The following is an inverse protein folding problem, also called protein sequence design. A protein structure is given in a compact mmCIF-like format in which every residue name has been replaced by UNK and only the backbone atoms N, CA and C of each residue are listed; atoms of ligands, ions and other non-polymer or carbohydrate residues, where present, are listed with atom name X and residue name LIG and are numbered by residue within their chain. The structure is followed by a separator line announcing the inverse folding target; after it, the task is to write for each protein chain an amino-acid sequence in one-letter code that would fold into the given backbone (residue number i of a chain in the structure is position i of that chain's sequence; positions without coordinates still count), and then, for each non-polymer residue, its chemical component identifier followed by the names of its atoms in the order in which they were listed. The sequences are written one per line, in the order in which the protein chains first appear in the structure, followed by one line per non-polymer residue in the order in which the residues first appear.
data_IF_410024935424
#
_entry.id   IF_410024935424
#
_cell.length_a   1.000
_cell.length_b   1.000
_cell.length_c   1.000
_cell.angle_alpha   90.00
_cell.angle_beta   90.00
_cell.angle_gamma   90.00
#
_symmetry.space_group_name_H-M   'P 1'
#
loop_
_entity.id
_entity.type
_entity.pdbx_description
1 polymer ?
#
# COMPACT_ATOMS: atom_id res chain seq x y z
N UNK A 1 25.35 11.55 -30.09
CA UNK A 1 25.23 11.42 -31.54
C UNK A 1 26.03 10.14 -31.74
N UNK A 2 25.87 9.07 -32.27
CA UNK A 2 26.67 8.44 -32.63
C UNK A 2 27.62 8.46 -34.10
N UNK A 3 28.83 7.80 -33.73
CA UNK A 3 30.11 8.88 -34.09
C UNK A 3 30.16 8.07 -35.79
N UNK A 4 29.11 6.83 -35.84
CA UNK A 4 29.34 6.12 -36.78
C UNK A 4 27.80 6.32 -38.27
N UNK A 5 27.04 6.73 -37.41
CA UNK A 5 25.66 7.20 -38.34
C UNK A 5 24.83 8.55 -38.50
N UNK A 6 25.55 9.40 -37.48
CA UNK A 6 24.79 10.47 -36.78
C UNK A 6 23.37 10.58 -36.32
N UNK A 7 22.98 9.58 -35.97
CA UNK A 7 21.76 9.31 -35.33
C UNK A 7 21.70 9.76 -33.72
N UNK A 8 20.97 10.11 -33.59
CA UNK A 8 20.65 10.62 -31.44
C UNK A 8 20.94 9.51 -30.71
N UNK A 9 21.47 9.49 -29.84
CA UNK A 9 21.22 8.04 -28.74
C UNK A 9 21.32 8.78 -27.57
N UNK A 10 20.17 7.69 -26.92
CA UNK A 10 20.57 7.69 -25.33
C UNK A 10 21.03 7.60 -24.91
N UNK A 11 22.07 7.96 -23.79
CA UNK A 11 23.25 8.41 -23.00
C UNK A 11 23.52 6.90 -22.47
N UNK A 12 22.86 6.09 -22.40
CA UNK A 12 23.02 5.06 -21.62
C UNK A 12 23.30 3.32 -22.10
N UNK A 13 23.75 3.68 -23.41
CA UNK A 13 23.71 3.11 -24.66
C UNK A 13 25.34 2.46 -24.77
N UNK A 14 25.84 1.19 -24.54
CA UNK A 14 27.10 0.92 -24.85
C UNK A 14 27.59 0.79 -26.65
N UNK A 15 26.25 0.15 -27.45
CA UNK A 15 26.23 0.41 -28.42
C UNK A 15 24.82 0.91 -29.32
N UNK A 16 25.06 1.58 -30.37
CA UNK A 16 24.20 2.15 -31.31
C UNK A 16 23.21 1.03 -31.97
N UNK A 17 21.67 1.28 -31.34
CA UNK A 17 20.90 1.00 -31.75
C UNK A 17 20.58 0.82 -33.68
N UNK A 18 20.84 1.10 -34.38
CA UNK A 18 20.59 1.33 -35.80
C UNK A 18 21.73 0.67 -36.39
N UNK A 19 23.36 1.13 -36.23
CA UNK A 19 24.14 0.62 -36.50
C UNK A 19 25.24 -0.62 -35.84
N UNK A 20 24.84 -0.71 -34.63
CA UNK A 20 25.53 -1.36 -33.43
C UNK A 20 26.77 -1.17 -33.20
N UNK A 21 27.79 -0.03 -33.99
CA UNK A 21 28.69 0.49 -33.38
C UNK A 21 28.94 0.81 -32.22
N UNK A 22 29.96 0.70 -32.07
CA UNK A 22 30.53 0.62 -30.31
C UNK A 22 30.36 2.50 -29.67
N UNK A 23 29.69 2.88 -28.95
CA UNK A 23 29.62 4.14 -28.74
C UNK A 23 30.93 4.60 -27.56
N UNK A 24 31.44 5.60 -27.20
CA UNK A 24 32.39 5.86 -26.53
C UNK A 24 31.49 5.44 -25.23
N UNK A 25 31.84 5.38 -24.43
CA UNK A 25 31.82 5.31 -22.91
C UNK A 25 31.75 6.94 -22.31
N UNK A 26 30.69 7.57 -22.41
CA UNK A 26 30.19 8.56 -21.67
C UNK A 26 31.18 8.60 -20.15
N UNK A 27 31.94 9.46 -19.77
CA UNK A 27 32.50 9.56 -18.52
C UNK A 27 31.25 9.73 -17.75
N UNK A 28 30.67 8.47 -16.60
CA UNK A 28 30.13 8.32 -15.63
C UNK A 28 30.52 9.91 -14.78
N UNK A 29 29.60 10.59 -14.67
CA UNK A 29 29.80 12.28 -13.75
C UNK A 29 29.99 11.22 -12.31
N UNK A 30 30.94 11.68 -11.66
CA UNK A 30 31.26 11.08 -10.99
C UNK A 30 30.55 11.13 -9.29
N UNK A 31 30.25 9.70 -9.28
CA UNK A 31 28.81 9.39 -8.19
C UNK A 31 29.39 10.36 -6.71
N UNK A 32 28.74 11.74 -6.90
CA UNK A 32 28.99 12.20 -5.92
C UNK A 32 28.39 11.51 -4.42
N UNK A 33 29.19 10.92 -4.09
CA UNK A 33 28.70 9.79 -2.57
C UNK A 33 28.87 11.39 -1.58
N UNK A 34 28.47 12.23 -1.82
CA UNK A 34 28.08 13.10 -0.50
C UNK A 34 27.30 11.78 0.16
N UNK A 35 28.21 11.72 1.11
CA UNK A 35 27.25 10.81 2.34
C UNK A 35 25.91 11.57 2.34
N UNK A 36 24.75 11.45 2.43
CA UNK A 36 23.49 11.84 2.27
C UNK A 36 23.18 11.85 4.05
N UNK A 37 24.11 12.77 5.13
CA UNK A 37 23.57 13.08 6.04
C UNK A 37 21.74 13.38 5.96
N UNK A 38 21.61 11.75 6.46
CA UNK A 38 20.51 11.79 7.08
C UNK A 38 20.69 12.74 7.96
N UNK A 39 19.60 13.52 8.08
CA UNK A 39 19.66 14.57 9.18
C UNK A 39 18.97 13.97 10.49
N UNK A 40 19.58 14.14 11.62
CA UNK A 40 20.22 13.77 12.78
C UNK A 40 18.35 13.68 12.98
N UNK A 41 17.91 11.93 13.54
CA UNK A 41 16.51 11.55 13.94
C UNK A 41 16.15 12.71 15.06
N UNK A 42 14.34 13.53 14.60
CA UNK A 42 14.62 13.82 15.90
C UNK A 42 14.14 13.23 16.80
N UNK A 43 14.84 13.39 18.37
CA UNK A 43 14.39 12.74 19.61
C UNK A 43 13.34 12.77 19.84
N UNK A 44 12.48 11.46 19.79
CA UNK A 44 11.20 11.19 19.99
C UNK A 44 10.33 10.19 19.00
N UNK A 45 10.32 10.04 17.90
CA UNK A 45 9.57 9.27 17.05
C UNK A 45 10.50 7.94 17.09
N UNK A 46 9.66 7.10 17.49
CA UNK A 46 10.16 5.66 17.19
C UNK A 46 9.84 5.12 15.72
N UNK A 47 10.54 4.71 15.05
CA UNK A 47 10.48 4.58 13.52
C UNK A 47 9.06 2.79 13.69
N UNK A 48 7.79 3.44 12.86
CA UNK A 48 6.70 2.65 12.71
C UNK A 48 7.66 1.17 12.11
N UNK A 49 7.80 0.22 11.83
CA UNK A 49 7.66 -1.28 11.02
C UNK A 49 6.73 -1.91 10.97
N UNK A 50 5.75 -2.09 9.89
CA UNK A 50 4.30 -2.62 10.38
C UNK A 50 4.95 -3.61 8.98
N UNK A 51 4.75 -5.21 9.11
CA UNK A 51 4.67 -5.98 8.12
C UNK A 51 3.41 -6.40 8.16
N UNK A 52 2.79 -6.54 6.91
CA UNK A 52 1.25 -6.75 6.53
C UNK A 52 1.51 -7.97 5.97
N UNK A 53 2.50 -8.90 5.72
CA UNK A 53 2.26 -10.36 5.44
C UNK A 53 2.42 -9.83 3.60
N UNK A 54 3.01 -11.35 2.74
CA UNK A 54 3.17 -11.30 1.93
C UNK A 54 4.25 -10.67 1.39
N UNK A 55 5.26 -10.18 1.98
CA UNK A 55 6.23 -9.20 1.86
C UNK A 55 5.55 -7.85 1.32
N UNK A 56 4.71 -7.29 2.17
CA UNK A 56 4.01 -6.36 1.94
C UNK A 56 4.77 -5.42 3.69
N UNK A 57 5.05 -4.25 3.48
CA UNK A 57 5.18 -3.15 4.51
C UNK A 57 4.65 -1.58 4.29
N UNK A 58 4.60 -1.55 5.86
CA UNK A 58 4.25 -0.19 5.94
C UNK A 58 5.82 0.69 6.82
N UNK A 59 6.29 1.41 6.27
CA UNK A 59 7.46 1.82 7.08
C UNK A 59 7.11 3.44 7.28
N UNK A 60 7.51 4.05 8.56
CA UNK A 60 7.11 5.31 9.10
C UNK A 60 8.27 5.74 9.51
N UNK A 61 8.86 6.93 8.63
CA UNK A 61 10.27 7.36 9.22
C UNK A 61 10.03 8.61 9.73
N UNK A 62 11.41 9.54 10.26
CA UNK A 62 10.79 10.78 10.52
C UNK A 62 10.59 11.61 9.78
N UNK A 63 11.48 11.37 8.00
CA UNK A 63 11.16 12.19 6.74
C UNK A 63 10.19 11.75 6.04
N UNK A 64 10.10 10.44 5.99
CA UNK A 64 9.11 9.58 4.80
C UNK A 64 8.25 8.30 5.34
N UNK A 65 7.19 8.89 4.53
CA UNK A 65 6.18 7.16 4.90
C UNK A 65 6.67 6.66 3.55
N UNK A 66 6.76 5.30 3.81
CA UNK A 66 7.27 3.96 2.71
C UNK A 66 6.24 2.72 2.73
N UNK A 67 5.70 2.50 2.01
CA UNK A 67 4.74 0.94 1.11
C UNK A 67 5.17 0.29 0.16
N UNK A 68 5.26 -0.86 0.28
CA UNK A 68 5.60 -1.86 -0.17
C UNK A 68 4.29 -2.73 -0.33
N UNK A 69 3.70 -2.28 -1.76
CA UNK A 69 1.92 -2.59 -1.43
C UNK A 69 2.30 -4.30 -2.33
N UNK A 70 3.26 -4.34 -3.59
CA UNK A 70 2.94 -6.01 -3.94
C UNK A 70 3.27 -6.86 -3.70
N UNK A 71 2.81 -8.05 -3.84
CA UNK A 71 3.23 -9.54 -3.17
C UNK A 71 4.59 -9.73 -3.72
N UNK A 72 5.92 -10.10 -3.11
CA UNK A 72 6.78 -10.43 -3.76
C UNK A 72 7.89 -9.54 -4.08
N UNK A 73 7.85 -8.29 -3.60
CA UNK A 73 8.54 -7.38 -3.73
C UNK A 73 8.40 -6.19 -5.01
N UNK A 74 7.50 -5.26 -5.31
CA UNK A 74 7.48 -4.31 -5.72
C UNK A 74 8.52 -3.26 -5.53
N UNK A 75 8.75 -2.11 -6.55
CA UNK A 75 8.76 -0.90 -6.07
C UNK A 75 8.54 -0.47 -4.52
N UNK A 76 9.13 0.33 -3.80
CA UNK A 76 8.60 0.84 -2.58
C UNK A 76 8.41 2.35 -2.66
N UNK A 77 7.41 2.78 -2.58
CA UNK A 77 6.66 3.76 -2.91
C UNK A 77 7.11 4.86 -1.42
N UNK A 78 7.87 5.29 -2.34
CA UNK A 78 8.37 6.54 -0.47
C UNK A 78 8.01 8.07 -0.91
N UNK A 79 6.92 8.33 -0.15
CA UNK A 79 6.44 9.53 0.24
C UNK A 79 6.97 10.84 1.59
N UNK A 80 7.56 11.58 0.99
CA UNK A 80 8.07 12.53 1.93
C UNK A 80 7.04 13.33 3.18
N UNK A 81 7.03 13.24 4.28
CA UNK A 81 6.24 13.60 4.90
C UNK A 81 5.40 15.46 4.29
N UNK A 82 6.61 16.09 4.04
CA UNK A 82 6.48 17.62 3.55
C UNK A 82 5.48 17.91 2.43
N UNK A 83 5.18 16.36 1.57
CA UNK A 83 4.04 16.10 0.53
C UNK A 83 3.04 15.66 1.45
N UNK A 84 2.65 15.37 2.13
CA UNK A 84 1.63 14.98 2.63
C UNK A 84 0.56 16.08 3.22
N UNK A 85 -0.67 16.53 2.51
CA UNK A 85 -1.71 17.50 2.95
C UNK A 85 -2.36 16.76 4.20
N UNK A 86 -2.80 15.52 3.76
CA UNK A 86 -3.66 14.93 4.31
C UNK A 86 -3.77 13.00 4.52
N UNK A 87 -4.14 12.67 5.62
CA UNK A 87 -4.23 11.33 6.32
C UNK A 87 -5.54 10.93 6.81
N UNK A 88 -6.02 9.69 5.82
CA UNK A 88 -7.00 9.26 6.47
C UNK A 88 -6.94 7.47 6.31
N UNK A 89 -7.34 6.94 7.55
CA UNK A 89 -7.44 5.74 7.58
C UNK A 89 -8.59 5.72 7.78
N UNK A 90 -9.22 4.31 6.63
CA UNK A 90 -10.46 3.60 6.48
C UNK A 90 -10.49 2.01 7.11
N UNK A 91 -11.47 1.91 7.68
CA UNK A 91 -12.13 0.69 7.59
C UNK A 91 -13.61 0.44 7.47
N UNK A 92 -13.31 -0.68 6.09
CA UNK A 92 -14.53 -1.25 5.68
C UNK A 92 -14.27 -2.84 5.83
N UNK A 93 -16.38 -2.94 6.47
CA UNK A 93 -16.63 -4.70 6.57
C UNK A 93 -16.04 -5.18 5.15
N UNK A 94 -16.25 -6.92 5.57
CA UNK A 94 -16.04 -7.41 4.07
C UNK A 94 -17.02 -7.89 3.21
N UNK A 95 -17.04 -6.42 1.98
CA UNK A 95 -18.02 -6.48 1.35
C UNK A 95 -17.87 -8.08 0.62
N UNK A 96 -17.20 -8.32 -0.20
CA UNK A 96 -16.87 -9.27 -0.78
C UNK A 96 -17.58 -10.51 -0.47
N UNK A 97 -18.38 -10.91 0.73
CA UNK A 97 -19.27 -11.80 1.61
C UNK A 97 -20.89 -11.64 1.24
N UNK A 98 -20.77 -10.46 0.99
CA UNK A 98 -22.40 -9.72 0.28
C UNK A 98 -22.52 -10.55 -1.12
N UNK A 99 -21.79 -10.86 -1.87
CA UNK A 99 -22.06 -11.74 -2.84
C UNK A 99 -22.22 -12.96 -2.61
N UNK A 100 -21.68 -14.08 -1.37
CA UNK A 100 -22.39 -15.11 -0.81
C UNK A 100 -23.82 -15.05 -0.34
N UNK A 101 -24.45 -13.48 0.57
CA UNK A 101 -25.28 -14.00 0.98
C UNK A 101 -26.51 -13.33 -0.44
N UNK A 102 -25.85 -12.88 -1.20
CA UNK A 102 -26.73 -12.79 -2.39
C UNK A 102 -26.56 -14.11 -3.30
N UNK A 103 -25.74 -15.10 -3.21
CA UNK A 103 -26.06 -16.49 -3.78
C UNK A 103 -27.08 -16.93 -3.06
N UNK A 104 -26.93 -17.23 -1.52
CA UNK A 104 -27.47 -17.45 -1.00
C UNK A 104 -28.93 -17.32 -0.82
N UNK A 105 -29.47 -15.78 -1.19
CA UNK A 105 -31.18 -15.66 -1.29
C UNK A 105 -31.37 -16.33 -2.73
N UNK A 106 -30.17 -16.03 -3.68
CA UNK A 106 -30.85 -16.79 -5.20
C UNK A 106 -31.44 -18.23 -5.07
N UNK A 107 -30.02 -19.50 -3.79
CA UNK A 107 -30.18 -20.37 -3.94
C UNK A 107 -31.41 -20.68 -2.79
N UNK A 108 -32.27 -19.93 -2.33
CA UNK A 108 -33.74 -20.39 -1.64
C UNK A 108 -34.32 -20.20 -1.98
N UNK A 109 -34.36 -19.03 -3.23
CA UNK A 109 -35.70 -18.38 -3.92
C UNK A 109 -35.81 -19.39 -5.01
N UNK A 110 -34.82 -20.53 -5.78
CA UNK A 110 -35.17 -21.13 -7.19
C UNK A 110 -34.22 -22.53 -7.01
N UNK A 111 -34.00 -23.07 -5.86
CA UNK A 111 -33.33 -24.34 -4.71
C UNK A 111 -34.81 -25.45 -5.35
N UNK A 112 -33.86 -26.17 -6.25
CA UNK A 112 -35.26 -27.46 -6.64
C UNK A 112 -35.35 -28.40 -5.86
N UNK A 113 -33.96 -28.71 -4.71
CA UNK A 113 -34.12 -29.73 -3.46
C UNK A 113 -34.01 -29.09 -1.97
N UNK A 114 -34.30 -29.34 -1.52
CA UNK A 114 -34.19 -29.42 0.19
C UNK A 114 -32.66 -29.19 0.73
N UNK A 115 -31.61 -30.40 0.09
CA UNK A 115 -30.36 -30.23 0.23
C UNK A 115 -29.60 -28.96 -0.15
N UNK A 116 -30.15 -28.22 -1.46
CA UNK A 116 -29.32 -27.14 -2.23
C UNK A 116 -30.42 -26.00 -1.21
N UNK A 117 -31.16 -25.91 -0.68
CA UNK A 117 -31.60 -24.82 0.02
C UNK A 117 -30.93 -24.89 2.03
N UNK A 118 -30.36 -26.06 2.00
CA UNK A 118 -29.65 -26.09 3.00
C UNK A 118 -27.84 -25.67 3.00
N UNK A 119 -27.44 -25.66 2.28
CA UNK A 119 -26.28 -25.39 1.76
C UNK A 119 -25.98 -23.83 1.25
N UNK A 120 -27.42 -23.25 1.00
CA UNK A 120 -27.35 -22.27 0.60
C UNK A 120 -27.52 -21.29 1.65
N UNK A 121 -28.06 -21.84 2.92
CA UNK A 121 -28.44 -20.98 4.26
C UNK A 121 -27.16 -21.53 4.85
N UNK A 122 -26.67 -22.28 5.07
CA UNK A 122 -24.92 -22.32 5.61
C UNK A 122 -24.01 -21.30 4.71
N UNK A 123 -24.06 -21.32 3.91
CA UNK A 123 -23.35 -20.33 2.91
C UNK A 123 -23.81 -18.94 3.36
N UNK A 124 -24.85 -18.48 3.59
CA UNK A 124 -25.23 -17.21 4.24
C UNK A 124 -25.03 -16.91 5.83
N UNK A 125 -24.78 -18.05 6.51
CA UNK A 125 -24.37 -17.82 7.83
C UNK A 125 -22.81 -17.44 7.56
N UNK A 126 -22.27 -18.47 6.64
CA UNK A 126 -20.59 -18.51 6.75
C UNK A 126 -20.58 -16.86 6.36
N UNK A 127 -21.60 -16.17 5.01
CA UNK A 127 -21.13 -14.89 4.52
C UNK A 127 -20.90 -13.66 5.71
N UNK A 128 -22.10 -14.11 6.82
CA UNK A 128 -22.78 -12.91 7.47
C UNK A 128 -21.85 -12.80 8.92
N UNK A 129 -21.15 -14.24 9.11
CA UNK A 129 -19.94 -14.23 9.77
C UNK A 129 -18.41 -14.04 9.23
N UNK A 130 -18.23 -13.75 8.07
CA UNK A 130 -17.14 -13.45 7.74
C UNK A 130 -17.34 -11.49 7.12
N UNK A 131 -18.67 -11.08 7.04
CA UNK A 131 -18.36 -10.17 7.39
C UNK A 131 -18.36 -9.06 8.30
N UNK A 132 -18.82 -10.14 9.68
CA UNK A 132 -18.82 -9.20 11.35
C UNK A 132 -18.06 -9.29 11.29
N UNK A 133 -16.70 -10.27 11.15
CA UNK A 133 -15.52 -10.90 11.94
C UNK A 133 -14.35 -10.12 10.93
N UNK A 134 -14.73 -9.43 9.55
CA UNK A 134 -13.39 -9.61 9.16
C UNK A 134 -13.54 -7.78 8.28
N UNK A 135 -12.15 -7.08 8.37
CA UNK A 135 -12.41 -6.23 8.11
C UNK A 135 -11.16 -5.57 7.25
N UNK A 136 -11.43 -4.51 6.02
CA UNK A 136 -10.27 -4.55 5.71
C UNK A 136 -9.98 -2.84 6.12
N UNK A 137 -8.53 -2.75 6.14
CA UNK A 137 -8.06 -1.49 6.92
C UNK A 137 -7.52 -1.05 5.08
N UNK A 138 -7.37 0.21 4.85
CA UNK A 138 -6.86 1.22 4.44
C UNK A 138 -6.50 1.97 4.78
N UNK A 139 -5.07 2.80 3.97
CA UNK A 139 -4.53 4.38 4.50
C UNK A 139 -5.12 5.01 3.06
N UNK A 140 -5.70 6.21 2.91
CA UNK A 140 -5.44 7.43 2.17
C UNK A 140 -4.86 8.39 2.36
N UNK A 141 -3.83 8.54 0.83
CA UNK A 141 -3.27 9.95 1.43
C UNK A 141 -3.49 10.81 0.20
N UNK A 142 -3.48 12.00 1.06
CA UNK A 142 -3.75 13.12 -0.03
C UNK A 142 -2.48 14.33 0.07
N UNK A 143 -2.12 14.27 -1.25
CA UNK A 143 -0.85 15.08 -1.72
C UNK A 143 -1.21 16.39 -1.45
N UNK A 144 0.23 17.17 -1.74
CA UNK A 144 -0.16 18.78 -1.97
C UNK A 144 -0.51 19.28 -3.73
N UNK A 145 -0.11 18.12 -4.41
CA UNK A 145 -0.76 18.87 -5.70
C UNK A 145 -2.08 17.69 -5.55
N UNK A 146 -2.85 17.42 -4.82
CA UNK A 146 -4.07 16.85 -4.90
C UNK A 146 -4.14 15.49 -5.79
N UNK A 147 -3.13 14.92 -5.41
CA UNK A 147 -2.94 13.61 -6.16
C UNK A 147 -3.71 12.57 -4.46
N UNK A 148 -3.99 11.68 -4.84
CA UNK A 148 -4.76 10.64 -3.77
C UNK A 148 -4.07 9.41 -4.12
N UNK A 149 -3.45 8.78 -3.44
CA UNK A 149 -3.14 7.69 -2.90
C UNK A 149 -3.63 6.49 -1.94
N UNK A 150 -4.23 5.59 -2.29
CA UNK A 150 -4.94 4.56 -1.62
C UNK A 150 -3.73 3.38 -1.27
N UNK A 151 -3.75 2.85 0.31
CA UNK A 151 -2.71 1.81 0.35
C UNK A 151 -3.58 1.21 1.20
N UNK A 152 -3.76 0.08 0.35
CA UNK A 152 -4.45 -1.37 1.09
C UNK A 152 -3.69 -1.86 2.27
N UNK A 153 -3.30 -2.05 3.39
CA UNK A 153 -3.08 -2.71 4.40
C UNK A 153 -3.58 -4.08 4.55
N UNK A 154 -4.46 -4.59 4.40
CA UNK A 154 -5.04 -5.65 3.78
C UNK A 154 -6.37 -6.13 5.03
N UNK A 155 -6.61 -7.37 5.02
CA UNK A 155 -7.65 -7.88 6.42
C UNK A 155 -7.56 -8.29 7.51
N UNK A 156 -8.03 -7.85 8.76
CA UNK A 156 -7.79 -8.68 10.23
C UNK A 156 -8.82 -8.77 10.53
N UNK A 157 -8.95 -10.28 11.10
CA UNK A 157 -10.21 -10.61 11.82
C UNK A 157 -10.10 -9.75 13.20
N UNK A 158 -11.15 -9.55 13.31
CA UNK A 158 -11.76 -8.83 14.69
C UNK A 158 -11.36 -8.81 15.74
N UNK A 159 -10.41 -8.39 16.91
CA UNK A 159 -9.96 -9.12 18.22
C UNK A 159 -8.47 -9.95 18.05
N UNK A 160 -8.10 -10.13 16.75
CA UNK A 160 -6.66 -11.41 16.43
C UNK A 160 -6.04 -10.01 16.57
N UNK A 161 -4.45 -10.67 16.81
CA UNK A 161 -2.85 -10.24 16.92
C UNK A 161 -2.58 -9.20 15.56
N UNK A 162 -3.34 -9.57 14.71
CA UNK A 162 -2.95 -8.80 13.52
C UNK A 162 -4.11 -7.55 13.52
N UNK A 163 -5.28 -7.89 14.10
CA UNK A 163 -5.77 -5.74 14.33
C UNK A 163 -4.86 -5.07 15.31
N UNK A 164 -4.93 -5.77 16.60
CA UNK A 164 -3.83 -4.91 17.02
C UNK A 164 -2.65 -4.54 16.41
N UNK A 165 -1.82 -5.00 15.99
CA UNK A 165 -0.82 -4.26 15.80
C UNK A 165 -1.38 -3.04 14.62
N UNK A 166 -2.43 -3.48 13.76
CA UNK A 166 -3.00 -2.38 12.76
C UNK A 166 -3.53 -1.45 13.45
N UNK A 167 -3.81 -1.26 14.68
CA UNK A 167 -4.85 -0.49 15.53
C UNK A 167 -3.95 0.69 16.01
N UNK A 168 -2.42 -0.60 16.53
CA UNK A 168 -1.19 0.50 17.32
C UNK A 168 -0.29 1.02 16.49
N UNK A 169 -0.37 0.93 14.87
CA UNK A 169 0.42 1.51 13.85
C UNK A 169 -0.47 2.53 13.80
N UNK A 170 -1.92 2.56 14.04
CA UNK A 170 -2.73 3.82 13.43
C UNK A 170 -2.75 4.79 14.15
N UNK A 171 -2.27 4.02 15.99
CA UNK A 171 -2.40 5.17 17.09
C UNK A 171 -0.79 5.94 16.58
N UNK A 172 0.32 5.23 16.01
CA UNK A 172 1.80 5.69 15.97
C UNK A 172 1.42 6.87 15.24
N UNK A 173 0.89 6.51 14.01
CA UNK A 173 0.62 7.03 12.46
C UNK A 173 -0.01 8.42 12.82
N UNK A 174 -1.00 8.48 13.74
CA UNK A 174 -1.81 9.55 14.17
C UNK A 174 -0.94 10.74 15.05
N UNK A 175 -0.30 9.80 16.35
CA UNK A 175 1.10 10.75 16.80
C UNK A 175 1.94 11.31 16.16
N UNK A 176 2.67 10.84 15.26
CA UNK A 176 3.34 11.02 14.17
C UNK A 176 2.72 12.62 12.97
N UNK A 177 1.66 12.19 12.66
CA UNK A 177 1.06 12.75 12.03
C UNK A 177 0.36 14.33 12.61
N UNK A 178 -0.13 14.08 13.94
CA UNK A 178 -0.45 15.63 15.13
C UNK A 178 1.01 16.44 14.98
N UNK A 179 2.59 15.46 15.11
CA UNK A 179 3.70 16.11 15.66
C UNK A 179 4.02 16.65 14.40
N UNK A 180 3.83 16.56 12.97
CA UNK A 180 4.14 17.05 11.69
C UNK A 180 3.04 18.12 11.00
N UNK A 181 1.90 18.26 11.86
CA UNK A 181 0.55 19.59 11.19
C UNK A 181 0.05 18.50 10.60
N UNK A 182 0.29 17.39 10.34
CA UNK A 182 -1.20 16.43 9.12
C UNK A 182 -1.80 15.75 10.32
N UNK A 183 -2.86 15.79 10.68
CA UNK A 183 -3.66 14.78 11.63
C UNK A 183 -4.66 13.88 10.68
N UNK A 184 -4.25 12.99 11.42
CA UNK A 184 -4.96 11.62 10.88
C UNK A 184 -6.47 11.52 10.76
N UNK A 185 -6.94 12.20 9.95
CA UNK A 185 -8.63 11.65 9.77
C UNK A 185 -9.27 10.51 9.97
N UNK A 186 -9.80 10.37 11.15
CA UNK A 186 -10.28 8.50 11.30
C UNK A 186 -11.74 8.68 10.87
N UNK A 187 -12.16 7.89 9.62
CA UNK A 187 -13.50 7.55 9.50
C UNK A 187 -13.83 6.68 11.22
N UNK A 188 -14.26 7.52 11.70
CA UNK A 188 -15.14 6.59 12.76
C UNK A 188 -16.10 5.70 12.22
N UNK A 189 -16.14 4.47 13.31
CA UNK A 189 -16.87 3.56 12.72
C UNK A 189 -18.77 4.20 12.88
#
# INVERSE_FOLDING_TARGET
MCSACGRPQTAARRRCAFCNAELPEAPLPPRSHAPSESPAPFPGVTPLALDLGNRRALAVNDTRLSFQGRPGGGPTLDVPWTRVRRLAWHTRPYFEALGLLAFTALGLLWAPTQAVRLLALVAGVIGLLLAALYRHHGLTLELDDGTRMQWPLGMALKGSAREARLQSARATLADTGRMRGVPLAGSGA
#
